data_IF_564641875709
#
_entry.id   IF_564641875709
#
_cell.length_a   1.000
_cell.length_b   1.000
_cell.length_c   1.000
_cell.angle_alpha   90.00
_cell.angle_beta   90.00
_cell.angle_gamma   90.00
#
_symmetry.space_group_name_H-M   'P 1'
#
loop_
_entity.id
_entity.type
_entity.pdbx_description
1 polymer ?
#
# COMPACT_ATOMS: atom_id res chain seq x y z
N UNK A 1 -9.23 7.02 5.12
CA UNK A 1 -9.38 6.49 4.19
C UNK A 1 -11.04 5.93 4.90
N UNK A 2 -12.03 5.94 3.72
CA UNK A 2 -12.95 5.40 3.92
C UNK A 2 -13.30 3.67 4.23
N UNK A 3 -13.98 3.82 5.09
CA UNK A 3 -14.30 1.95 5.00
C UNK A 3 -14.77 1.23 3.53
N UNK A 4 -15.71 2.31 3.11
CA UNK A 4 -15.36 1.20 1.10
C UNK A 4 -14.06 0.98 0.89
N UNK A 5 -13.32 1.92 0.87
CA UNK A 5 -11.69 1.42 0.38
C UNK A 5 -10.78 0.86 1.14
N UNK A 6 -11.04 0.63 2.32
CA UNK A 6 -10.94 -0.76 3.35
C UNK A 6 -11.28 -1.84 3.08
N UNK A 7 -12.73 -2.14 2.47
CA UNK A 7 -13.15 -3.24 2.45
C UNK A 7 -13.08 -3.44 1.08
N UNK A 8 -12.95 -2.46 0.00
CA UNK A 8 -12.13 -3.02 -1.56
C UNK A 8 -10.53 -3.93 -1.75
N UNK A 9 -9.84 -3.59 -0.61
CA UNK A 9 -8.53 -3.97 -0.65
C UNK A 9 -8.63 -5.71 -0.16
N UNK A 10 -10.16 -5.88 0.38
CA UNK A 10 -10.24 -7.62 0.28
C UNK A 10 -10.51 -8.13 -1.36
N UNK A 11 -10.58 -7.51 -2.54
CA UNK A 11 -10.75 -7.84 -3.92
C UNK A 11 -9.44 -8.56 -3.59
N UNK A 12 -8.36 -7.77 -3.35
CA UNK A 12 -7.04 -7.86 -4.00
C UNK A 12 -6.23 -9.02 -3.57
N UNK A 13 -6.77 -9.09 -1.98
CA UNK A 13 -6.04 -10.49 -1.17
C UNK A 13 -5.80 -11.67 -2.46
N UNK A 14 -4.76 -12.31 -1.83
CA UNK A 14 -4.81 -13.73 -2.75
C UNK A 14 -3.59 -13.30 -3.76
N UNK A 15 -3.91 -11.95 -4.48
CA UNK A 15 -3.40 -11.85 -5.96
C UNK A 15 -2.49 -11.10 -5.96
N UNK A 16 -2.33 -10.09 -4.81
CA UNK A 16 -1.49 -8.90 -4.38
C UNK A 16 -0.95 -9.07 -3.27
N UNK A 17 0.10 -8.71 -3.03
CA UNK A 17 1.30 -8.37 -2.31
C UNK A 17 0.82 -6.79 -2.04
N UNK A 18 0.16 -6.31 -0.70
CA UNK A 18 -0.03 -5.02 -0.42
C UNK A 18 0.75 -4.91 0.67
N UNK A 19 1.18 -3.36 0.24
CA UNK A 19 1.87 -2.49 1.20
C UNK A 19 1.44 -1.29 1.39
N UNK A 20 0.71 -1.06 2.94
CA UNK A 20 -0.10 -0.05 3.54
C UNK A 20 0.97 1.42 3.96
N UNK A 21 0.87 2.20 3.48
CA UNK A 21 1.90 3.67 4.27
C UNK A 21 0.63 4.93 5.28
N UNK A 22 1.67 4.57 6.11
CA UNK A 22 0.64 4.87 7.36
C UNK A 22 1.72 6.40 8.05
N UNK A 23 0.74 7.80 7.71
CA UNK A 23 1.88 9.01 7.48
C UNK A 23 1.76 9.58 8.90
N UNK A 24 0.89 9.04 10.02
CA UNK A 24 0.63 9.22 11.16
C UNK A 24 1.52 8.60 12.35
N UNK A 25 1.36 7.52 12.16
CA UNK A 25 1.99 6.14 12.87
C UNK A 25 0.74 5.32 13.21
N UNK A 26 -0.26 5.45 12.83
CA UNK A 26 -1.62 4.86 13.85
C UNK A 26 -1.72 3.87 12.82
N UNK A 27 -0.93 2.40 12.87
CA UNK A 27 -1.19 1.40 12.16
C UNK A 27 -2.09 0.28 13.29
N UNK A 28 -2.81 1.26 14.47
CA UNK A 28 -4.01 -0.08 14.79
C UNK A 28 -5.25 -0.06 14.09
N UNK A 29 -5.39 1.39 13.60
CA UNK A 29 -6.51 1.40 12.97
C UNK A 29 -6.83 0.12 11.88
N UNK A 30 -5.94 -0.21 11.28
CA UNK A 30 -6.07 -1.30 10.63
C UNK A 30 -6.33 -2.98 11.45
N UNK A 31 -6.01 -2.90 12.58
CA UNK A 31 -6.27 -4.05 13.36
C UNK A 31 -7.77 -4.77 13.60
N UNK A 32 -8.53 -3.83 13.29
CA UNK A 32 -9.98 -4.07 13.00
C UNK A 32 -10.05 -4.87 11.61
N UNK A 33 -9.38 -5.19 10.84
CA UNK A 33 -9.86 -5.99 9.91
C UNK A 33 -8.31 -6.89 9.48
N UNK A 34 -8.85 -8.41 9.55
CA UNK A 34 -8.06 -9.64 9.80
C UNK A 34 -6.96 -9.45 8.41
N UNK A 35 -7.67 -8.89 7.40
CA UNK A 35 -6.69 -8.84 5.99
C UNK A 35 -4.96 -8.13 6.31
N UNK A 36 -5.40 -7.17 6.95
CA UNK A 36 -4.40 -5.97 7.19
C UNK A 36 -3.49 -6.55 7.52
N UNK A 37 -3.11 -7.46 8.14
CA UNK A 37 -2.45 -8.20 9.31
C UNK A 37 -1.46 -9.18 8.05
N UNK A 38 -1.96 -9.29 6.99
CA UNK A 38 -1.30 -9.89 5.99
C UNK A 38 -0.54 -9.16 4.76
N UNK A 39 -1.37 -7.67 5.23
CA UNK A 39 -0.47 -6.72 4.50
C UNK A 39 0.64 -5.92 4.98
N UNK A 40 1.48 -5.38 4.50
CA UNK A 40 3.18 -4.95 4.41
C UNK A 40 2.63 -3.42 5.19
N UNK A 41 3.02 -3.18 6.59
CA UNK A 41 2.57 -1.90 7.57
C UNK A 41 3.84 -0.70 7.29
N UNK A 42 4.07 0.26 6.45
CA UNK A 42 4.97 1.26 6.53
C UNK A 42 4.54 2.74 7.33
N UNK A 43 4.95 2.92 7.87
CA UNK A 43 5.06 3.91 8.77
C UNK A 43 6.26 4.93 8.45
N UNK A 44 5.86 5.96 7.56
CA UNK A 44 7.41 7.19 7.76
C UNK A 44 7.13 8.31 7.74
N UNK A 45 7.32 9.17 8.90
CA UNK A 45 7.11 10.09 9.35
C UNK A 45 7.48 11.27 8.33
N UNK A 46 6.58 12.44 7.75
CA UNK A 46 6.72 13.50 7.02
C UNK A 46 7.59 12.86 5.61
N UNK A 47 7.23 11.77 4.86
CA UNK A 47 7.67 11.37 3.73
C UNK A 47 6.58 10.90 3.03
N UNK A 48 6.43 10.90 1.60
CA UNK A 48 5.28 10.48 0.74
C UNK A 48 5.25 9.44 0.23
N UNK A 49 4.34 8.92 -0.23
CA UNK A 49 3.95 7.71 -0.86
C UNK A 49 4.64 7.48 -2.47
N UNK A 50 4.96 8.68 -2.87
CA UNK A 50 5.81 8.81 -3.98
C UNK A 50 7.27 8.87 -3.63
N UNK A 51 7.81 9.66 -2.62
CA UNK A 51 9.12 9.53 -1.94
C UNK A 51 9.80 8.37 -2.20
N UNK A 52 8.96 7.77 -0.80
CA UNK A 52 8.96 6.00 -0.83
C UNK A 52 9.26 5.25 -1.94
N UNK A 53 8.34 5.10 -2.63
CA UNK A 53 8.18 4.79 -4.52
C UNK A 53 9.52 4.68 -5.65
N UNK A 54 9.83 5.53 -5.72
CA UNK A 54 10.88 6.27 -6.28
C UNK A 54 12.30 5.99 -5.65
N UNK A 55 12.59 5.69 -4.46
CA UNK A 55 13.86 5.14 -3.54
C UNK A 55 13.90 4.04 -4.17
N UNK A 56 12.82 3.17 -3.29
CA UNK A 56 12.96 1.73 -2.78
C UNK A 56 12.19 1.01 -3.31
N UNK A 57 11.35 0.99 -4.75
CA UNK A 57 10.66 0.08 -5.54
C UNK A 57 11.96 0.02 -6.65
N UNK A 58 13.23 -0.35 -6.24
CA UNK A 58 13.96 -0.71 -7.19
C UNK A 58 13.66 -1.84 -8.01
N UNK A 59 14.56 -1.97 -9.45
CA UNK A 59 13.87 -3.19 -10.42
C UNK A 59 13.97 -4.23 -9.91
N UNK A 60 14.73 -4.58 -8.62
CA UNK A 60 15.05 -5.83 -8.47
C UNK A 60 14.09 -6.22 -7.60
N UNK A 61 13.33 -4.94 -6.75
CA UNK A 61 11.95 -5.34 -5.92
C UNK A 61 10.73 -6.02 -6.57
N UNK A 62 10.58 -4.96 -7.44
CA UNK A 62 9.37 -4.85 -8.48
C UNK A 62 9.26 -6.13 -9.50
N UNK A 63 10.81 -6.68 -9.66
CA UNK A 63 11.00 -7.68 -11.09
C UNK A 63 9.84 -8.57 -11.06
N UNK A 64 9.77 -9.35 -9.30
CA UNK A 64 8.81 -10.42 -9.59
C UNK A 64 7.34 -10.16 -9.53
N UNK A 65 6.94 -8.84 -9.70
CA UNK A 65 5.55 -8.46 -9.69
C UNK A 65 5.32 -7.88 -11.02
N UNK A 66 4.34 -8.49 -11.51
CA UNK A 66 3.41 -7.99 -13.45
C UNK A 66 2.98 -6.62 -12.96
N UNK A 67 2.41 -6.43 -12.07
CA UNK A 67 1.74 -5.27 -11.51
C UNK A 67 1.95 -4.60 -10.28
N UNK A 68 2.22 -2.97 -10.44
CA UNK A 68 2.47 -2.04 -9.08
C UNK A 68 1.33 -1.19 -8.95
N UNK A 69 0.48 -1.41 -7.66
CA UNK A 69 -0.50 -0.67 -8.16
C UNK A 69 -0.15 0.55 -6.85
N UNK A 70 -0.23 1.53 -6.55
CA UNK A 70 0.07 2.50 -6.21
C UNK A 70 -1.05 3.50 -5.77
N UNK A 71 -2.07 3.43 -4.28
CA UNK A 71 -3.02 3.92 -3.99
C UNK A 71 -3.05 5.33 -3.10
N UNK A 72 -2.73 5.97 -3.54
CA UNK A 72 -3.36 7.71 -2.49
C UNK A 72 -4.54 7.90 -3.02
N UNK A 73 -4.81 8.78 -0.75
CA UNK A 73 -6.23 9.05 -1.17
C UNK A 73 -7.27 9.82 -1.71
N UNK A 74 -6.57 10.50 -2.60
CA UNK A 74 -6.88 11.40 -3.59
C UNK A 74 -6.80 11.21 -5.09
N UNK A 75 -5.86 10.27 -5.59
CA UNK A 75 -5.31 10.27 -6.66
C UNK A 75 -5.42 8.50 -7.16
N UNK A 76 -5.76 7.63 -8.22
CA UNK A 76 -5.02 6.28 -8.28
C UNK A 76 -3.83 6.92 -9.66
N UNK A 77 -2.58 6.39 -9.14
CA UNK A 77 -1.95 6.08 -10.42
C UNK A 77 -1.82 4.70 -10.67
N UNK A 78 -1.48 4.37 -11.79
CA UNK A 78 -1.20 3.54 -12.66
C UNK A 78 0.30 3.34 -12.98
N UNK A 79 1.15 3.41 -12.42
CA UNK A 79 2.56 3.06 -12.68
C UNK A 79 2.99 1.54 -13.19
N UNK A 80 3.12 1.07 -14.22
CA UNK A 80 3.58 0.01 -14.15
C UNK A 80 4.92 0.12 -15.17
N UNK A 81 6.04 -0.31 -13.91
CA UNK A 81 6.86 -0.03 -14.02
C UNK A 81 7.57 -1.02 -15.14
#
# INVERSE_FOLDING_TARGET
>A
MCLLTKNLLLQFLGNFTILLFHYDGRTTEWDEFEWSKQAIHMSVRKQTKWWYAKRFLHPDIVAPYDYILIWDQRKWVFEVL
#
